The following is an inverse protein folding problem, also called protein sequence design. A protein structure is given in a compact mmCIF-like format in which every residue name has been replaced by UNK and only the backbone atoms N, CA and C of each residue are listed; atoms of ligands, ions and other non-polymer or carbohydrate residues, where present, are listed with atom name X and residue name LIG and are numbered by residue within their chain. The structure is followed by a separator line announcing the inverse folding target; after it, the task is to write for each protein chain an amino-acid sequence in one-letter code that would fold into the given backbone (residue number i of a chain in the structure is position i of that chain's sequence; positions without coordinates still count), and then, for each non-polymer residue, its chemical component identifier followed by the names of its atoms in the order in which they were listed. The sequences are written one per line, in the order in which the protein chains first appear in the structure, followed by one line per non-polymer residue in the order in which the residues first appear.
data_IF_888596637940
#
_entry.id   IF_888596637940
#
_cell.length_a   1.000
_cell.length_b   1.000
_cell.length_c   1.000
_cell.angle_alpha   90.00
_cell.angle_beta   90.00
_cell.angle_gamma   90.00
#
_symmetry.space_group_name_H-M   'P 1'
#
loop_
_entity.id
_entity.type
_entity.pdbx_description
1 polymer ?
#
# COMPACT_ATOMS: atom_id res chain seq x y z
N UNK A 1 1.77 22.50 30.44
CA UNK A 1 0.94 21.47 29.83
C UNK A 1 1.13 20.10 30.11
N UNK A 2 0.34 19.63 30.96
CA UNK A 2 0.40 17.87 31.00
C UNK A 2 -0.04 17.72 29.81
N UNK A 3 1.05 15.82 29.75
CA UNK A 3 1.19 15.42 28.49
C UNK A 3 -0.07 14.64 27.94
N UNK A 4 -1.06 14.56 29.31
CA UNK A 4 -2.20 13.85 29.02
C UNK A 4 -3.23 15.14 28.13
N UNK A 5 -2.96 16.22 28.31
CA UNK A 5 -3.70 16.87 27.64
C UNK A 5 -3.52 17.67 26.23
N UNK A 6 -2.16 17.32 25.91
CA UNK A 6 -1.64 17.38 24.76
C UNK A 6 -2.11 16.15 23.96
N UNK A 7 -1.81 15.15 24.33
CA UNK A 7 -2.91 13.98 24.06
C UNK A 7 -4.09 14.40 23.43
N UNK A 8 -5.03 15.02 24.16
CA UNK A 8 -6.20 15.22 23.70
C UNK A 8 -6.73 16.24 22.48
N UNK A 9 -5.30 16.86 22.38
CA UNK A 9 -5.59 17.78 20.98
C UNK A 9 -5.62 17.21 19.58
N UNK A 10 -6.02 17.79 19.12
CA UNK A 10 -5.92 17.05 17.38
C UNK A 10 -4.64 17.20 16.63
N UNK A 11 -4.03 18.96 17.12
CA UNK A 11 -2.81 18.98 16.76
C UNK A 11 -1.86 19.52 17.83
N UNK A 12 -0.84 19.66 17.75
CA UNK A 12 0.34 20.04 19.18
C UNK A 12 1.08 20.91 18.47
N UNK A 13 0.93 21.38 17.79
CA UNK A 13 2.26 21.79 16.73
C UNK A 13 2.37 23.13 16.67
N UNK A 14 0.84 23.93 17.39
CA UNK A 14 0.68 25.20 17.90
C UNK A 14 0.79 25.58 19.09
N UNK A 15 1.22 24.48 19.98
CA UNK A 15 1.32 24.43 21.37
C UNK A 15 2.92 24.06 21.38
N UNK A 16 3.63 23.98 20.45
CA UNK A 16 5.62 23.89 20.59
C UNK A 16 5.72 25.04 19.83
N UNK A 17 7.18 24.94 20.74
CA UNK A 17 7.65 26.10 19.74
C UNK A 17 8.58 26.19 18.69
N UNK A 18 8.50 27.16 18.06
CA UNK A 18 9.23 26.86 16.43
C UNK A 18 10.22 26.22 16.04
N UNK A 19 11.17 26.32 17.14
CA UNK A 19 12.64 25.44 16.86
C UNK A 19 12.72 23.85 17.48
N UNK A 20 11.27 23.41 18.34
CA UNK A 20 11.21 22.39 18.75
C UNK A 20 10.13 21.41 17.46
N UNK A 21 9.31 22.09 16.32
CA UNK A 21 8.37 21.52 15.53
C UNK A 21 9.66 21.68 14.37
N UNK A 22 10.16 22.63 14.16
CA UNK A 22 11.34 22.96 12.64
C UNK A 22 12.51 21.42 12.79
N UNK A 23 12.63 21.13 14.35
CA UNK A 23 13.67 20.16 14.84
C UNK A 23 12.66 18.60 14.60
N UNK A 24 11.33 18.09 15.10
CA UNK A 24 10.85 17.30 14.54
C UNK A 24 10.47 17.01 13.08
N UNK A 25 10.36 18.32 12.57
CA UNK A 25 10.25 18.37 11.17
C UNK A 25 11.67 17.71 10.25
N UNK A 26 12.73 18.22 10.73
CA UNK A 26 13.84 17.94 10.23
C UNK A 26 14.41 16.37 10.60
N UNK A 27 13.79 15.94 11.70
CA UNK A 27 14.30 14.67 11.71
C UNK A 27 13.51 13.89 11.23
N UNK A 28 12.19 13.81 10.99
CA UNK A 28 11.42 13.03 10.37
C UNK A 28 12.00 13.07 8.70
N UNK A 29 12.43 14.37 8.32
CA UNK A 29 12.73 14.11 6.58
C UNK A 29 13.53 13.71 6.69
N UNK A 30 15.36 13.49 7.50
CA UNK A 30 15.95 13.19 7.16
C UNK A 30 15.91 11.65 7.75
N UNK A 31 15.07 10.84 8.30
CA UNK A 31 14.77 9.36 8.67
C UNK A 31 14.34 8.85 7.16
N UNK A 32 13.30 9.64 6.74
CA UNK A 32 13.15 9.42 5.39
C UNK A 32 13.91 9.55 4.62
N UNK A 33 14.60 10.34 4.26
CA UNK A 33 16.13 9.77 2.99
C UNK A 33 16.38 9.32 3.54
N UNK A 34 17.19 8.68 4.96
CA UNK A 34 18.23 7.86 5.33
C UNK A 34 17.45 6.08 4.25
N UNK A 35 16.21 6.07 4.82
CA UNK A 35 15.82 5.09 4.32
C UNK A 35 15.47 4.85 2.13
N UNK A 36 14.90 5.73 2.18
CA UNK A 36 14.82 6.35 0.64
C UNK A 36 16.48 6.10 -0.08
N UNK A 37 17.52 6.20 0.79
CA UNK A 37 19.01 6.28 0.17
C UNK A 37 19.21 4.75 0.14
N UNK A 38 18.82 4.03 1.67
CA UNK A 38 19.07 2.70 1.97
C UNK A 38 18.60 1.76 0.85
N UNK A 39 17.25 2.23 -0.31
CA UNK A 39 17.00 1.32 -1.22
C UNK A 39 17.33 1.66 -2.94
N UNK A 40 17.91 2.84 -3.09
CA UNK A 40 18.15 3.38 -4.24
C UNK A 40 18.76 2.30 -5.47
N UNK A 41 19.19 1.15 -5.08
CA UNK A 41 19.80 0.20 -6.05
C UNK A 41 18.87 -0.61 -6.11
N UNK A 42 17.55 -1.24 -5.12
CA UNK A 42 16.40 -1.94 -5.78
C UNK A 42 15.49 -0.87 -6.45
N UNK A 43 15.56 0.55 -6.28
CA UNK A 43 14.47 1.32 -7.06
C UNK A 43 15.06 1.48 -8.65
N UNK A 44 16.46 1.18 -8.72
CA UNK A 44 16.70 1.69 -10.30
C UNK A 44 16.93 0.26 -11.09
N UNK A 45 16.47 -0.69 -10.04
CA UNK A 45 16.22 -2.52 -10.59
C UNK A 45 14.90 -2.35 -11.31
N UNK A 46 13.93 -1.98 -10.06
CA UNK A 46 12.82 -1.80 -10.12
C UNK A 46 12.12 -0.95 -11.58
N UNK A 47 13.02 0.39 -11.13
CA UNK A 47 12.10 0.81 -12.69
C UNK A 47 12.73 0.67 -14.06
N UNK A 48 13.55 -0.11 -14.27
CA UNK A 48 14.60 -1.22 -15.22
C UNK A 48 12.97 -2.24 -15.67
N UNK A 49 12.49 -2.83 -14.72
CA UNK A 49 11.67 -4.15 -14.83
C UNK A 49 10.62 -3.14 -15.11
N UNK A 50 10.09 -2.16 -14.82
CA UNK A 50 8.44 -1.40 -14.83
C UNK A 50 8.65 -1.32 -16.66
N UNK A 51 9.52 -0.30 -16.66
CA UNK A 51 10.52 0.29 -18.26
C UNK A 51 10.09 -0.99 -19.55
N UNK A 52 10.63 -2.63 -18.68
CA UNK A 52 10.79 -3.71 -19.62
C UNK A 52 9.08 -4.21 -19.99
N UNK A 53 8.38 -4.01 -18.77
CA UNK A 53 6.59 -4.38 -18.36
C UNK A 53 6.09 -3.49 -19.47
N UNK A 54 6.24 -2.39 -19.17
CA UNK A 54 5.73 -1.40 -20.34
C UNK A 54 5.51 -1.39 -21.76
N UNK A 55 7.08 -2.07 -22.22
CA UNK A 55 7.38 -1.82 -23.65
C UNK A 55 7.80 -0.47 -23.79
N UNK A 56 7.99 0.37 -23.05
CA UNK A 56 8.45 1.48 -23.42
C UNK A 56 9.26 1.72 -24.79
N UNK A 57 9.00 2.40 -25.97
CA UNK A 57 9.81 2.63 -26.78
C UNK A 57 10.80 3.27 -26.81
N UNK A 58 11.94 2.84 -26.78
CA UNK A 58 13.48 3.63 -27.18
C UNK A 58 13.91 3.52 -28.59
N UNK A 59 14.08 5.21 -29.06
CA UNK A 59 14.74 5.21 -30.51
C UNK A 59 16.12 4.41 -30.35
N UNK A 60 15.85 3.82 -31.18
CA UNK A 60 16.97 2.83 -31.73
C UNK A 60 18.08 3.45 -32.79
N UNK A 61 19.15 3.87 -32.58
CA UNK A 61 20.15 4.59 -33.69
C UNK A 61 20.90 3.63 -34.29
N UNK A 62 21.07 2.56 -33.31
CA UNK A 62 21.97 1.73 -34.69
C UNK A 62 21.11 0.31 -34.75
N UNK A 63 21.77 -0.36 -35.91
CA UNK A 63 22.44 0.25 -36.98
C UNK A 63 22.92 1.41 -37.44
N UNK A 64 21.44 1.69 -37.76
CA UNK A 64 21.17 3.29 -38.26
C UNK A 64 20.11 4.30 -37.50
N UNK A 65 20.27 5.51 -37.79
CA UNK A 65 19.08 6.04 -36.90
C UNK A 65 17.56 5.93 -37.05
N UNK A 66 16.90 5.77 -35.86
CA UNK A 66 15.68 5.67 -36.16
C UNK A 66 15.19 4.21 -36.80
N UNK A 67 16.19 3.32 -36.59
CA UNK A 67 16.16 2.06 -36.62
C UNK A 67 14.87 1.04 -35.85
N UNK A 68 14.19 -0.15 -36.46
CA UNK A 68 13.55 -0.60 -35.61
C UNK A 68 13.39 -1.31 -34.25
N UNK A 69 12.47 -0.94 -33.74
CA UNK A 69 12.46 -1.48 -32.44
C UNK A 69 11.54 -2.01 -31.63
N UNK A 70 11.51 -3.59 -31.83
CA UNK A 70 10.06 -4.43 -31.80
C UNK A 70 10.80 -5.34 -30.23
N UNK A 71 9.56 -4.79 -29.58
CA UNK A 71 9.58 -5.74 -28.11
C UNK A 71 8.34 -6.52 -27.98
N UNK A 72 8.62 -7.63 -28.01
CA UNK A 72 7.73 -8.57 -27.83
C UNK A 72 7.27 -8.61 -26.21
N UNK A 73 5.97 -8.67 -25.81
CA UNK A 73 5.12 -8.49 -24.77
C UNK A 73 5.43 -9.42 -23.88
N UNK A 74 6.18 -10.56 -23.55
CA UNK A 74 6.21 -12.04 -22.93
C UNK A 74 5.68 -11.73 -21.59
N UNK A 75 6.61 -10.60 -20.83
CA UNK A 75 6.38 -10.56 -19.46
C UNK A 75 4.98 -9.72 -19.20
N UNK A 76 4.37 -9.03 -19.61
CA UNK A 76 2.86 -8.32 -19.94
C UNK A 76 1.78 -9.38 -20.09
N UNK A 77 1.92 -10.74 -21.23
CA UNK A 77 1.69 -11.44 -21.11
C UNK A 77 1.40 -12.58 -19.81
N UNK A 78 2.25 -12.74 -19.69
CA UNK A 78 2.62 -13.84 -18.33
C UNK A 78 1.83 -12.99 -16.97
N UNK A 79 2.06 -11.68 -17.00
CA UNK A 79 1.33 -11.27 -15.80
C UNK A 79 -0.06 -10.98 -15.71
N UNK A 80 -0.66 -10.40 -17.14
CA UNK A 80 -2.27 -10.71 -17.50
C UNK A 80 -2.60 -12.32 -17.31
N UNK A 81 -1.94 -13.24 -17.72
CA UNK A 81 -2.48 -14.67 -17.01
C UNK A 81 -2.36 -15.03 -16.08
N UNK A 82 -1.45 -14.26 -15.37
CA UNK A 82 -1.33 -14.83 -13.34
C UNK A 82 -2.39 -14.07 -12.82
N UNK A 83 -3.11 -12.69 -13.15
CA UNK A 83 -4.01 -12.38 -12.50
C UNK A 83 -5.31 -12.65 -13.22
N UNK A 84 -5.48 -12.97 -13.91
CA UNK A 84 -6.92 -13.69 -14.87
C UNK A 84 -7.10 -14.90 -14.60
N UNK A 85 -5.81 -16.08 -13.47
CA UNK A 85 -6.33 -16.72 -12.57
C UNK A 85 -6.41 -16.63 -11.18
N UNK A 86 -5.63 -15.94 -10.96
CA UNK A 86 -5.08 -15.34 -9.68
C UNK A 86 -6.77 -14.36 -8.80
N UNK A 87 -7.63 -13.67 -9.31
CA UNK A 87 -8.46 -13.33 -8.97
C UNK A 87 -9.06 -13.86 -8.64
N UNK A 88 -10.14 -14.97 -9.52
CA UNK A 88 -11.07 -16.08 -8.82
C UNK A 88 -10.84 -17.09 -8.58
N UNK A 89 -9.71 -17.53 -8.08
CA UNK A 89 -8.99 -18.49 -7.05
C UNK A 89 -8.86 -17.71 -5.79
N UNK A 90 -8.50 -15.95 -5.67
CA UNK A 90 -8.57 -15.70 -4.50
C UNK A 90 -10.20 -15.20 -3.67
N UNK A 91 -10.45 -13.89 -4.74
CA UNK A 91 -11.69 -14.04 -4.52
C UNK A 91 -12.81 -14.45 -4.94
N UNK A 92 -12.95 -15.23 -4.09
CA UNK A 92 -14.50 -16.62 -3.58
C UNK A 92 -15.47 -15.83 -3.41
N UNK A 93 -16.16 -14.97 -3.61
CA UNK A 93 -17.48 -14.71 -2.91
C UNK A 93 -18.90 -15.80 -2.57
N UNK A 94 -19.28 -15.49 -1.96
CA UNK A 94 -19.03 -14.33 -0.79
C UNK A 94 -18.01 -14.03 0.28
N UNK A 95 -17.74 -15.72 0.64
CA UNK A 95 -16.45 -16.03 1.33
C UNK A 95 -14.91 -15.60 1.18
N UNK A 96 -14.82 -14.41 1.00
CA UNK A 96 -13.71 -14.00 0.85
C UNK A 96 -12.67 -14.26 2.12
N UNK A 97 -12.84 -13.59 3.09
CA UNK A 97 -11.93 -13.76 4.81
C UNK A 97 -12.58 -15.00 5.11
N UNK A 98 -11.02 -15.77 5.05
CA UNK A 98 -10.46 -17.15 5.83
C UNK A 98 -10.34 -17.12 6.96
N UNK A 99 -11.14 -18.06 7.78
CA UNK A 99 -10.98 -18.02 9.51
C UNK A 99 -10.50 -19.10 9.84
N UNK A 100 -9.74 -19.28 10.67
CA UNK A 100 -9.38 -20.85 11.51
C UNK A 100 -9.93 -21.03 12.63
N UNK A 101 -10.35 -21.63 13.62
CA UNK A 101 -10.52 -22.13 14.52
C UNK A 101 -9.65 -22.96 15.43
N UNK A 102 -8.46 -21.88 16.66
CA UNK A 102 -7.44 -22.65 17.56
C UNK A 102 -8.44 -23.01 18.61
N UNK A 103 -7.93 -24.48 19.02
CA UNK A 103 -7.89 -25.56 19.89
C UNK A 103 -9.47 -26.26 19.75
N UNK A 104 -9.69 -26.69 20.72
CA UNK A 104 -10.74 -27.79 20.69
C UNK A 104 -12.60 -26.65 20.24
N UNK A 105 -12.94 -27.22 19.72
CA UNK A 105 -14.46 -26.82 19.41
C UNK A 105 -15.81 -27.78 19.57
N UNK A 106 -15.23 -28.51 20.86
CA UNK A 106 -17.09 -29.75 21.02
C UNK A 106 -18.27 -28.93 20.28
N UNK A 107 -18.41 -28.09 20.97
CA UNK A 107 -19.31 -27.43 20.71
C UNK A 107 -20.24 -26.52 19.40
N UNK A 108 -19.21 -26.31 18.95
CA UNK A 108 -18.90 -25.96 17.66
C UNK A 108 -19.18 -24.54 17.52
N UNK A 109 -19.14 -23.66 18.83
CA UNK A 109 -19.18 -22.17 19.39
C UNK A 109 -18.31 -21.37 18.97
N UNK A 110 -17.42 -21.75 18.55
CA UNK A 110 -15.83 -20.95 17.78
C UNK A 110 -15.78 -20.84 16.80
N UNK A 111 -16.79 -21.87 16.38
CA UNK A 111 -16.50 -22.05 14.72
C UNK A 111 -17.90 -21.09 14.66
N UNK A 112 -18.57 -21.50 14.72
CA UNK A 112 -20.13 -20.00 14.91
C UNK A 112 -19.60 -19.17 14.39
N UNK A 113 -19.25 -18.62 15.80
CA UNK A 113 -18.83 -16.93 15.72
C UNK A 113 -17.32 -16.59 14.90
N UNK A 114 -16.73 -17.72 14.92
CA UNK A 114 -15.49 -17.21 13.42
C UNK A 114 -16.33 -16.92 12.45
N UNK A 115 -17.31 -17.44 12.18
CA UNK A 115 -17.95 -17.81 10.43
C UNK A 115 -18.74 -16.79 10.41
N UNK A 116 -19.54 -15.71 11.71
CA UNK A 116 -20.11 -14.58 11.62
C UNK A 116 -19.17 -13.72 12.10
N UNK A 117 -17.87 -13.71 12.27
CA UNK A 117 -16.84 -12.20 11.63
C UNK A 117 -16.05 -12.43 10.32
N UNK A 118 -16.08 -13.75 10.11
CA UNK A 118 -15.56 -14.19 8.72
C UNK A 118 -16.58 -13.12 7.56
N UNK A 119 -18.00 -13.57 7.82
CA UNK A 119 -19.23 -13.28 7.29
C UNK A 119 -19.09 -11.81 7.15
N UNK A 120 -19.27 -10.98 8.22
CA UNK A 120 -19.31 -9.51 8.39
C UNK A 120 -18.49 -9.04 7.48
N UNK A 121 -16.65 -9.22 8.05
CA UNK A 121 -15.55 -8.78 7.43
C UNK A 121 -15.69 -8.94 5.71
N UNK A 122 -15.94 -9.84 5.05
CA UNK A 122 -16.24 -10.25 3.75
C UNK A 122 -17.03 -9.44 3.30
N UNK A 123 -18.63 -8.93 3.95
CA UNK A 123 -19.55 -7.84 3.72
C UNK A 123 -18.94 -6.64 3.20
N UNK A 124 -17.84 -6.37 4.76
CA UNK A 124 -17.34 -5.09 4.44
C UNK A 124 -16.65 -4.63 3.20
N UNK A 125 -15.65 -5.73 2.83
CA UNK A 125 -14.88 -5.29 1.50
C UNK A 125 -15.54 -5.59 0.28
N UNK A 126 -16.39 -6.08 0.45
CA UNK A 126 -17.12 -6.39 -0.85
C UNK A 126 -18.28 -6.10 -1.11
N UNK A 127 -19.02 -5.16 -0.26
CA UNK A 127 -19.97 -4.77 -0.18
C UNK A 127 -19.91 -2.97 0.24
N UNK A 128 -19.36 -2.68 1.18
CA UNK A 128 -18.80 -1.18 1.85
C UNK A 128 -17.98 -0.78 0.96
N UNK A 129 -16.60 -1.37 0.35
CA UNK A 129 -15.45 -1.02 0.22
C UNK A 129 -15.69 -1.37 -1.61
N UNK A 130 -16.34 -0.96 -2.13
CA UNK A 130 -16.90 -0.71 -4.06
C UNK A 130 -15.40 -0.71 -4.65
N UNK A 131 -14.26 -0.09 -4.13
CA UNK A 131 -13.34 -0.22 -4.62
C UNK A 131 -12.41 -1.27 -4.66
N UNK A 132 -12.16 -1.84 -3.62
CA UNK A 132 -11.28 -3.00 -2.90
C UNK A 132 -11.09 -3.66 -4.51
N UNK A 133 -12.61 -4.34 -4.75
CA UNK A 133 -11.93 -5.90 -5.80
C UNK A 133 -11.06 -4.93 -6.90
N UNK A 134 -11.25 -3.64 -7.25
CA UNK A 134 -10.61 -3.10 -8.30
C UNK A 134 -9.30 -2.97 -8.28
N UNK A 135 -8.92 -2.41 -6.74
CA UNK A 135 -7.25 -2.05 -6.47
C UNK A 135 -6.68 -3.84 -6.28
N UNK A 136 -7.56 -4.60 -5.71
CA UNK A 136 -7.28 -6.05 -5.69
C UNK A 136 -6.54 -6.34 -7.22
N UNK A 137 -6.89 -6.40 -7.94
CA UNK A 137 -7.27 -6.84 -9.33
C UNK A 137 -5.60 -5.97 -9.96
N UNK A 138 -5.66 -4.76 -9.69
CA UNK A 138 -4.90 -3.89 -10.62
C UNK A 138 -3.35 -4.46 -9.03
N UNK A 139 -3.48 -4.58 -8.11
CA UNK A 139 -2.75 -5.38 -7.50
C UNK A 139 -2.02 -6.96 -7.87
N UNK A 140 -2.25 -7.62 -8.70
CA UNK A 140 -2.76 -8.88 -8.82
C UNK A 140 -1.84 -8.59 -10.59
N UNK A 141 -2.26 -7.71 -10.70
CA UNK A 141 -1.46 -7.25 -12.49
C UNK A 141 0.40 -7.33 -12.19
N UNK A 142 0.46 -5.97 -11.32
CA UNK A 142 1.69 -5.51 -10.80
C UNK A 142 2.56 -6.54 -9.73
N UNK A 143 1.90 -7.54 -8.86
CA UNK A 143 2.69 -8.49 -8.11
C UNK A 143 3.43 -9.14 -9.17
N UNK A 144 3.23 -9.80 -9.91
CA UNK A 144 4.38 -10.27 -10.99
C UNK A 144 5.50 -9.72 -11.72
N UNK A 145 5.30 -8.51 -11.64
CA UNK A 145 6.41 -7.67 -12.00
C UNK A 145 7.19 -7.02 -11.17
N UNK A 146 6.52 -6.33 -10.40
CA UNK A 146 7.39 -5.68 -9.13
C UNK A 146 7.51 -6.78 -7.91
N UNK A 147 7.38 -8.20 -7.92
CA UNK A 147 7.53 -9.27 -6.98
C UNK A 147 6.73 -8.98 -5.32
N UNK A 148 6.56 -7.61 -5.27
CA UNK A 148 6.11 -7.33 -4.04
C UNK A 148 5.23 -6.16 -3.98
N UNK A 149 4.13 -6.04 -3.24
CA UNK A 149 2.81 -5.53 -3.47
C UNK A 149 2.61 -5.55 -1.35
N UNK A 150 1.94 -4.28 -1.41
CA UNK A 150 1.38 -3.83 0.02
C UNK A 150 0.10 -3.84 0.28
N UNK A 151 -0.75 -3.89 1.25
CA UNK A 151 -2.33 -3.56 1.35
C UNK A 151 -1.84 -3.32 2.84
N UNK A 152 -2.68 -1.99 2.64
CA UNK A 152 -3.02 -1.05 3.95
C UNK A 152 -4.75 -1.26 4.48
N UNK A 153 -4.93 -1.85 5.50
CA UNK A 153 -6.46 -1.36 6.02
C UNK A 153 -6.04 -0.83 7.35
N UNK A 154 -7.51 0.55 7.44
CA UNK A 154 -7.66 1.12 8.25
C UNK A 154 -8.96 1.81 7.84
N UNK A 155 -9.46 2.23 9.54
CA UNK A 155 -11.02 2.74 9.68
C UNK A 155 -10.38 4.71 8.76
N UNK A 156 -11.55 4.93 7.88
CA UNK A 156 -11.31 5.93 7.40
C UNK A 156 -12.36 6.93 8.14
N UNK A 157 -12.16 7.79 9.33
CA UNK A 157 -13.10 8.45 9.78
C UNK A 157 -13.74 9.03 8.75
N UNK A 158 -14.08 9.74 7.91
CA UNK A 158 -14.48 10.43 6.75
C UNK A 158 -15.43 9.51 6.21
N UNK A 159 -15.09 8.72 5.62
CA UNK A 159 -16.41 7.56 4.77
C UNK A 159 -17.34 7.20 5.90
N UNK A 160 -17.18 6.97 7.60
CA UNK A 160 -16.94 5.82 8.64
C UNK A 160 -17.24 4.44 7.98
N UNK A 161 -16.31 3.80 7.59
CA UNK A 161 -15.91 2.72 7.08
C UNK A 161 -14.36 2.41 6.79
N UNK A 162 -14.46 0.67 6.52
CA UNK A 162 -12.62 0.60 7.04
C UNK A 162 -12.94 0.40 5.54
N UNK A 163 -11.30 0.90 4.73
CA UNK A 163 -10.99 0.91 3.64
C UNK A 163 -9.67 0.62 3.25
N UNK A 164 -9.50 -0.73 2.54
CA UNK A 164 -8.19 -1.39 2.60
C UNK A 164 -7.44 -0.79 0.74
N UNK A 165 -6.70 0.09 0.89
CA UNK A 165 -5.79 0.62 -0.36
C UNK A 165 -4.85 -0.71 -0.44
N UNK A 166 -4.52 -0.55 -1.74
CA UNK A 166 -3.07 -1.00 -1.79
C UNK A 166 -2.15 -0.07 -2.08
N UNK A 167 -0.54 -0.38 -1.54
CA UNK A 167 0.09 0.38 -1.49
C UNK A 167 1.46 -0.14 -2.35
N UNK A 168 1.92 0.68 -3.18
CA UNK A 168 2.67 -0.13 -4.15
C UNK A 168 4.53 -0.15 -3.47
N UNK A 169 5.73 -0.60 -3.90
CA UNK A 169 6.69 -0.62 -3.24
C UNK A 169 7.50 0.22 -3.36
N UNK A 170 7.09 0.85 -4.42
CA UNK A 170 7.67 2.37 -5.01
C UNK A 170 7.14 3.26 -3.70
N UNK A 171 6.31 3.49 -3.29
CA UNK A 171 5.27 4.56 -2.42
C UNK A 171 5.33 3.93 -0.92
N UNK A 172 6.12 2.62 -0.55
CA UNK A 172 6.48 2.25 0.70
C UNK A 172 7.87 2.56 0.77
N UNK A 173 8.28 3.34 1.73
CA UNK A 173 9.67 3.61 1.94
C UNK A 173 9.79 3.16 3.22
N UNK A 174 10.52 2.07 3.33
CA UNK A 174 11.24 1.40 4.53
C UNK A 174 13.07 1.10 4.56
N UNK A 175 13.66 0.93 5.91
CA UNK A 175 15.13 0.65 5.49
C UNK A 175 14.73 -0.97 4.71
N UNK A 176 16.23 -0.43 3.90
CA UNK A 176 15.98 -1.53 2.82
C UNK A 176 16.69 -3.21 3.55
N UNK A 177 17.37 -2.74 4.76
CA UNK A 177 17.99 -3.77 5.95
C UNK A 177 16.84 -4.56 6.63
N UNK A 178 15.86 -4.13 6.83
CA UNK A 178 14.83 -4.42 8.13
C UNK A 178 14.48 -6.21 7.33
N UNK A 179 14.53 -6.46 8.60
CA UNK A 179 14.30 -8.23 8.42
C UNK A 179 12.97 -8.88 7.92
N UNK A 180 11.83 -7.92 8.39
CA UNK A 180 10.43 -7.83 8.63
C UNK A 180 9.80 -6.35 8.67
N UNK A 181 8.75 -6.08 7.95
CA UNK A 181 7.99 -4.90 7.89
C UNK A 181 7.85 -4.75 9.55
N UNK A 182 7.34 -5.64 10.45
CA UNK A 182 6.98 -5.72 11.82
C UNK A 182 8.28 -5.16 12.49
N UNK A 183 9.48 -5.00 12.00
CA UNK A 183 10.77 -4.87 12.79
C UNK A 183 11.09 -3.59 12.60
N UNK A 184 10.78 -3.25 11.02
CA UNK A 184 11.25 -1.60 10.93
C UNK A 184 10.68 -0.64 12.15
N UNK A 185 11.34 0.11 12.57
CA UNK A 185 11.23 1.19 13.48
C UNK A 185 10.45 2.09 12.42
N UNK A 186 10.36 2.72 11.28
CA UNK A 186 9.58 3.51 11.01
C UNK A 186 9.17 2.86 9.29
N UNK A 187 7.80 3.06 9.10
CA UNK A 187 6.97 2.93 7.86
C UNK A 187 6.66 4.07 7.47
N UNK A 188 6.96 4.60 5.74
CA UNK A 188 6.44 5.94 5.50
C UNK A 188 6.01 5.46 4.47
N UNK A 189 4.73 5.71 3.90
CA UNK A 189 4.12 5.91 2.36
C UNK A 189 4.27 7.42 1.94
N UNK A 190 4.37 7.18 1.08
CA UNK A 190 4.17 8.63 -0.23
C UNK A 190 2.75 8.63 -0.65
N UNK A 191 1.87 9.60 -0.39
CA UNK A 191 0.38 9.74 -0.98
C UNK A 191 1.06 10.95 -2.21
N UNK A 192 0.71 10.61 -3.27
CA UNK A 192 0.14 11.45 -4.44
C UNK A 192 -1.43 12.66 -4.35
N UNK A 193 -1.63 13.58 -3.36
CA UNK A 193 -2.94 14.25 -2.92
C UNK A 193 -2.68 15.75 -4.05
N UNK A 194 -3.96 16.39 -4.12
CA UNK A 194 -4.13 17.83 -5.27
C UNK A 194 -4.18 18.43 -3.86
N UNK A 195 -3.68 19.48 -4.19
CA UNK A 195 -3.73 20.64 -3.05
C UNK A 195 -5.17 20.69 -2.55
N UNK A 196 -6.15 20.69 -2.89
CA UNK A 196 -7.54 20.41 -2.51
C UNK A 196 -7.77 19.27 -1.31
N UNK A 197 -7.16 18.10 -1.42
CA UNK A 197 -7.31 17.00 -0.64
C UNK A 197 -6.32 17.15 0.66
N UNK A 198 -5.04 17.82 0.63
CA UNK A 198 -4.62 18.20 1.16
C UNK A 198 -5.27 19.59 2.31
N UNK A 199 -6.07 20.29 1.68
CA UNK A 199 -6.54 21.36 2.55
C UNK A 199 -7.54 20.56 3.23
N UNK A 200 -8.45 20.01 2.52
CA UNK A 200 -9.59 18.79 3.43
C UNK A 200 -9.37 18.73 4.46
N UNK A 201 -8.02 17.60 4.54
CA UNK A 201 -7.66 16.98 5.82
C UNK A 201 -7.02 17.67 6.95
N UNK A 202 -6.68 18.97 6.50
CA UNK A 202 -5.81 19.95 7.22
C UNK A 202 -7.01 20.60 7.85
N UNK A 203 -8.75 20.83 7.66
CA UNK A 203 -10.02 21.51 7.75
C UNK A 203 -10.36 20.74 8.72
N UNK A 204 -10.77 19.42 8.36
CA UNK A 204 -10.59 18.13 9.03
C UNK A 204 -10.84 18.03 10.35
N UNK A 205 -8.88 18.42 10.66
CA UNK A 205 -8.29 18.76 11.99
C UNK A 205 -7.72 16.98 12.07
N UNK A 206 -7.17 16.08 10.86
CA UNK A 206 -6.64 14.70 10.88
C UNK A 206 -4.67 15.33 10.63
N UNK A 207 -4.53 16.53 10.20
CA UNK A 207 -3.58 16.74 9.92
C UNK A 207 -3.59 18.31 10.02
#
# INVERSE_FOLDING_TARGET
MNVWELQQLPNIAGELDEDTVRKIGMDAVQAYEADKRSRMDWEERMETAIKLALQMKEKKNWPWPDAANVKFPLVTIAALQFSARALPALIKAPDVVKYRVNGADPDGQKAGRAGRIGKHMSYQLLEQDEQWEEDFDKLLIALPILGTCFKKSYYDAVAKKNISSVVFPSDLVVSYYARSLEECERKTEVLELSGREIRERELDGFW
#
